data_IF_006050469692
#
_entry.id   IF_006050469692
#
_cell.length_a   1.000
_cell.length_b   1.000
_cell.length_c   1.000
_cell.angle_alpha   90.00
_cell.angle_beta   90.00
_cell.angle_gamma   90.00
#
_symmetry.space_group_name_H-M   'P 1'
#
loop_
_entity.id
_entity.type
_entity.pdbx_description
1 polymer ?
#
# COMPACT_ATOMS: atom_id res chain seq x y z
N UNK A 1 20.89 26.11 0.14
CA UNK A 1 20.59 24.80 -1.22
C UNK A 1 19.70 23.79 -0.70
N UNK A 2 18.72 23.40 -1.61
CA UNK A 2 17.28 22.06 -1.28
C UNK A 2 18.36 20.96 -1.46
N UNK A 3 17.74 20.19 -0.18
CA UNK A 3 18.22 18.46 -0.34
C UNK A 3 17.09 17.97 -1.50
N UNK A 4 17.63 17.36 -2.31
CA UNK A 4 16.61 16.23 -3.21
C UNK A 4 15.94 15.85 -1.85
N UNK A 5 14.58 15.27 -1.97
CA UNK A 5 13.85 14.42 -1.09
C UNK A 5 14.65 12.90 -1.61
N UNK A 6 14.72 12.37 0.15
CA UNK A 6 15.26 11.25 0.07
C UNK A 6 14.25 10.38 -0.64
N UNK A 7 14.59 9.69 -1.53
CA UNK A 7 14.23 8.60 -3.11
C UNK A 7 13.92 7.57 -1.93
N UNK A 8 12.69 6.58 -2.46
CA UNK A 8 12.50 5.46 -1.78
C UNK A 8 13.98 4.67 -2.36
N UNK A 9 13.31 3.65 -1.07
CA UNK A 9 15.64 2.78 -0.75
C UNK A 9 15.22 1.69 -1.31
N UNK A 10 14.02 1.14 -2.33
CA UNK A 10 14.56 0.20 -3.71
C UNK A 10 14.65 1.10 -5.14
N UNK A 11 14.67 2.84 -5.12
CA UNK A 11 15.11 3.29 -6.19
C UNK A 11 16.42 3.91 -6.25
N UNK A 12 17.42 3.40 -7.20
CA UNK A 12 18.50 3.58 -7.26
C UNK A 12 19.31 3.13 -8.50
N UNK A 13 20.78 3.42 -8.50
CA UNK A 13 21.75 4.07 -10.02
C UNK A 13 21.83 2.13 -9.77
N UNK A 14 21.45 1.26 -11.07
CA UNK A 14 21.53 0.13 -11.69
C UNK A 14 20.33 -0.82 -10.70
N UNK A 15 19.65 -0.31 -10.12
CA UNK A 15 17.97 -0.86 -9.52
C UNK A 15 17.27 -0.56 -10.40
N UNK A 16 16.41 -2.43 -10.90
CA UNK A 16 15.20 -1.59 -11.65
C UNK A 16 14.50 -2.70 -10.55
N UNK A 17 13.64 -1.97 -9.68
CA UNK A 17 12.16 -2.91 -8.98
C UNK A 17 11.58 -3.20 -9.45
N UNK A 18 11.05 -4.46 -9.20
CA UNK A 18 9.81 -5.33 -10.15
C UNK A 18 8.62 -4.95 -8.76
N UNK A 19 7.53 -4.44 -9.46
CA UNK A 19 6.17 -4.38 -8.65
C UNK A 19 5.29 -5.22 -8.84
N UNK A 20 4.58 -5.76 -7.79
CA UNK A 20 3.69 -6.20 -8.02
C UNK A 20 2.02 -5.25 -7.71
N UNK A 21 1.26 -5.11 -9.31
CA UNK A 21 0.11 -4.00 -9.46
C UNK A 21 -0.80 -4.91 -8.39
N UNK A 22 -1.25 -4.05 -8.04
CA UNK A 22 -2.58 -4.43 -6.91
C UNK A 22 -3.83 -4.61 -7.75
N UNK A 23 -4.33 -6.19 -7.25
CA UNK A 23 -5.61 -6.40 -7.94
C UNK A 23 -6.66 -6.61 -7.52
N UNK A 24 -7.74 -6.39 -7.45
CA UNK A 24 -8.90 -6.55 -6.10
C UNK A 24 -8.56 -8.08 -6.40
N UNK A 25 -8.82 -9.09 -5.35
CA UNK A 25 -9.21 -10.22 -5.32
C UNK A 25 -8.59 -11.02 -5.65
N UNK A 26 -7.12 -10.75 -6.01
CA UNK A 26 -6.14 -11.41 -6.09
C UNK A 26 -4.85 -11.26 -5.54
N UNK A 27 -4.31 -10.11 -5.61
CA UNK A 27 -3.41 -9.92 -4.65
C UNK A 27 -3.72 -9.39 -2.83
N UNK A 28 -4.12 -10.68 -2.16
CA UNK A 28 -3.92 -11.09 -1.05
C UNK A 28 -2.76 -11.16 -0.37
N UNK A 29 -2.74 -11.50 0.90
CA UNK A 29 -1.48 -11.70 1.69
C UNK A 29 -0.85 -12.76 1.06
N UNK A 30 -1.33 -13.99 0.70
CA UNK A 30 -1.01 -15.28 0.03
C UNK A 30 -0.60 -15.31 -0.82
N UNK A 31 -1.17 -14.44 -1.84
CA UNK A 31 -0.63 -14.64 -3.39
C UNK A 31 -0.03 -13.54 -3.46
N UNK A 32 0.57 -12.54 -2.69
CA UNK A 32 1.85 -11.43 -2.37
C UNK A 32 2.86 -12.60 -1.69
N UNK A 33 3.10 -13.13 -1.11
CA UNK A 33 3.92 -14.04 -0.57
C UNK A 33 4.66 -15.02 -1.55
N UNK A 34 3.40 -15.50 -2.55
CA UNK A 34 4.02 -16.02 -3.55
C UNK A 34 5.26 -15.46 -4.55
N UNK A 35 4.12 -14.04 -4.83
CA UNK A 35 4.78 -13.27 -6.02
C UNK A 35 6.57 -12.45 -4.93
N UNK A 36 6.42 -12.59 -3.96
CA UNK A 36 7.47 -11.98 -3.24
C UNK A 36 8.81 -13.02 -3.10
N UNK A 37 8.27 -14.36 -3.30
CA UNK A 37 9.57 -15.43 -3.10
C UNK A 37 9.80 -15.61 -4.72
N UNK A 38 8.95 -15.24 -5.63
CA UNK A 38 9.58 -15.13 -7.50
C UNK A 38 9.97 -14.05 -7.61
N UNK A 39 10.37 -13.07 -6.90
CA UNK A 39 11.14 -11.85 -6.99
C UNK A 39 10.65 -10.55 -7.18
N UNK A 40 9.32 -10.81 -6.59
CA UNK A 40 8.61 -9.37 -6.58
C UNK A 40 9.45 -8.28 -5.49
N UNK A 41 9.70 -7.09 -5.59
CA UNK A 41 10.05 -6.05 -5.27
C UNK A 41 9.88 -5.61 -3.68
N UNK A 42 8.28 -4.62 -4.70
CA UNK A 42 7.61 -4.11 -4.02
C UNK A 42 6.56 -4.46 -4.44
N UNK A 43 5.56 -4.11 -3.39
CA UNK A 43 3.88 -4.64 -3.39
C UNK A 43 2.88 -4.00 -2.96
N UNK A 44 1.97 -3.78 -3.08
CA UNK A 44 0.75 -2.81 -2.47
C UNK A 44 -0.38 -3.72 -2.49
N UNK A 45 -0.93 -3.59 -1.20
CA UNK A 45 -2.42 -3.87 -1.08
C UNK A 45 -3.31 -3.87 -1.97
N UNK A 46 -4.24 -4.67 -2.33
CA UNK A 46 -5.79 -4.23 -2.64
C UNK A 46 -6.11 -2.82 -2.29
N UNK A 47 -7.08 -1.94 -3.29
CA UNK A 47 -7.40 -1.10 -3.11
C UNK A 47 -8.63 -0.86 -1.77
N UNK A 48 -8.27 -0.21 -0.73
CA UNK A 48 -9.71 -0.16 0.28
C UNK A 48 -10.60 1.68 0.45
N UNK A 49 -12.01 1.52 0.68
CA UNK A 49 -12.11 2.24 0.90
C UNK A 49 -12.16 3.02 1.99
N UNK A 50 -12.01 4.73 2.10
CA UNK A 50 -11.12 5.03 3.11
C UNK A 50 -12.53 5.02 4.50
N UNK A 51 -13.79 5.54 3.93
CA UNK A 51 -15.01 5.49 4.63
C UNK A 51 -15.27 4.31 5.46
N UNK A 52 -14.71 2.67 4.92
CA UNK A 52 -14.49 1.60 5.54
C UNK A 52 -13.50 1.44 6.83
N UNK A 53 -12.13 2.03 6.72
CA UNK A 53 -11.91 2.41 7.63
C UNK A 53 -11.60 3.45 8.93
N UNK A 54 -11.95 4.30 8.14
CA UNK A 54 -12.58 5.07 9.40
C UNK A 54 -13.81 4.86 10.16
N UNK A 55 -14.52 3.60 9.89
CA UNK A 55 -15.75 2.86 10.40
C UNK A 55 -14.92 2.07 11.30
N UNK A 56 -14.10 1.88 11.13
CA UNK A 56 -13.43 0.52 11.53
C UNK A 56 -13.52 -0.52 11.29
N UNK A 57 -13.86 -0.77 10.06
CA UNK A 57 -14.75 -2.09 9.29
C UNK A 57 -13.87 -3.36 9.09
N UNK A 58 -14.17 -4.66 10.32
CA UNK A 58 -13.10 -5.45 10.19
C UNK A 58 -12.47 -6.13 8.52
N UNK A 59 -13.09 -5.91 8.10
CA UNK A 59 -12.82 -6.86 6.59
C UNK A 59 -11.94 -5.20 5.71
N UNK A 60 -12.23 -4.08 5.93
CA UNK A 60 -10.92 -3.36 5.89
C UNK A 60 -10.34 -3.32 5.82
N UNK A 61 -9.69 -3.76 7.10
CA UNK A 61 -8.49 -3.53 7.79
C UNK A 61 -7.78 -4.85 7.78
N UNK A 62 -8.70 -5.82 7.77
CA UNK A 62 -8.01 -7.86 7.12
C UNK A 62 -7.54 -6.80 5.79
N UNK A 63 -8.34 -6.41 4.91
CA UNK A 63 -7.26 -5.97 3.28
C UNK A 63 -5.94 -5.57 3.45
N UNK A 64 -5.87 -4.56 4.77
CA UNK A 64 -4.34 -3.87 4.48
C UNK A 64 -3.59 -4.48 5.36
N UNK A 65 -3.86 -5.50 5.76
CA UNK A 65 -2.87 -6.04 6.58
C UNK A 65 -1.71 -6.78 5.67
N UNK A 66 -0.10 -7.43 5.83
CA UNK A 66 0.70 -7.55 5.68
C UNK A 66 1.72 -8.16 6.77
N UNK A 67 2.68 -8.83 6.24
CA UNK A 67 3.33 -9.19 7.09
C UNK A 67 5.04 -8.21 6.97
N UNK A 68 5.86 -8.44 7.93
CA UNK A 68 6.89 -7.72 8.09
C UNK A 68 7.93 -8.31 6.25
N UNK A 69 7.80 -9.32 5.94
CA UNK A 69 8.94 -10.36 5.36
C UNK A 69 8.38 -9.58 3.68
N UNK A 70 7.39 -9.08 4.06
CA UNK A 70 6.45 -8.55 2.33
C UNK A 70 7.11 -7.21 2.05
N UNK A 71 7.81 -6.27 3.13
CA UNK A 71 8.19 -4.81 2.88
C UNK A 71 9.17 -5.16 1.87
N UNK A 72 9.50 -3.97 1.00
CA UNK A 72 8.12 -3.11 0.93
C UNK A 72 6.88 -2.95 0.54
N UNK A 73 6.44 -2.69 1.59
CA UNK A 73 4.91 -2.74 1.22
C UNK A 73 3.99 -1.25 1.26
N UNK A 74 3.36 -1.08 -0.06
CA UNK A 74 2.43 -0.13 -0.09
C UNK A 74 1.03 -0.54 0.49
N UNK A 75 -0.12 0.50 1.00
CA UNK A 75 -1.30 0.55 1.31
C UNK A 75 -1.91 1.46 0.34
N UNK A 76 -2.87 0.64 -0.61
CA UNK A 76 -3.69 1.67 -1.56
C UNK A 76 -5.18 1.53 -1.00
N UNK A 77 -5.30 2.99 -0.96
CA UNK A 77 -6.63 3.72 -0.42
C UNK A 77 -7.55 4.27 -1.69
N UNK A 78 -8.51 4.56 -1.22
CA UNK A 78 -9.74 5.34 -2.68
C UNK A 78 -10.29 5.80 -1.68
N UNK A 79 -11.34 7.31 -1.83
CA UNK A 79 -12.42 8.06 -1.88
C UNK A 79 -12.72 8.87 -1.99
N UNK A 80 -14.14 9.99 -1.43
CA UNK A 80 -14.52 10.54 -2.60
C UNK A 80 -14.10 11.69 -2.22
N UNK A 81 -13.63 12.34 -0.67
CA UNK A 81 -13.15 13.46 0.14
C UNK A 81 -11.79 13.27 0.32
N UNK A 82 -11.48 14.71 0.49
CA UNK A 82 -10.21 14.97 0.91
C UNK A 82 -9.97 14.79 2.44
N UNK A 83 -11.25 14.73 3.05
CA UNK A 83 -10.82 14.85 4.62
C UNK A 83 -11.39 12.81 4.93
N UNK A 84 -12.01 12.45 4.20
CA UNK A 84 -11.98 10.78 4.39
C UNK A 84 -10.61 10.69 3.94
N UNK A 85 -9.97 10.61 2.92
CA UNK A 85 -8.51 10.22 2.44
C UNK A 85 -7.61 10.95 3.88
N UNK A 86 -7.48 11.75 3.99
CA UNK A 86 -6.19 12.51 5.27
C UNK A 86 -6.36 11.20 6.29
N UNK A 87 -8.00 11.61 7.06
CA UNK A 87 -8.21 10.33 7.89
C UNK A 87 -7.56 9.06 8.11
N UNK A 88 -8.14 8.61 6.75
CA UNK A 88 -7.82 6.85 6.63
C UNK A 88 -5.99 6.96 6.45
N UNK A 89 -5.53 7.93 5.67
CA UNK A 89 -4.20 8.07 5.85
C UNK A 89 -3.52 7.80 7.11
N UNK A 90 -4.33 8.61 7.96
CA UNK A 90 -3.44 8.86 8.91
C UNK A 90 -3.80 7.48 9.71
N UNK A 91 -5.18 6.74 10.09
CA UNK A 91 -5.18 5.89 10.65
C UNK A 91 -3.92 4.39 10.05
N UNK A 92 -4.07 4.29 8.86
CA UNK A 92 -3.00 3.16 8.40
C UNK A 92 -1.94 3.60 8.31
N UNK A 93 -1.02 4.64 8.50
CA UNK A 93 0.38 5.23 8.70
C UNK A 93 0.29 4.77 10.31
N UNK A 94 -0.29 5.17 11.55
CA UNK A 94 -0.60 4.96 12.97
C UNK A 94 -0.45 3.36 13.01
N UNK A 95 -1.50 2.79 12.37
CA UNK A 95 -1.81 1.25 12.44
C UNK A 95 -0.64 0.38 11.81
N UNK A 96 -0.68 0.02 10.92
CA UNK A 96 0.08 -0.90 9.94
C UNK A 96 1.48 0.17 9.49
N UNK A 97 1.76 1.15 9.98
CA UNK A 97 3.38 1.40 9.13
C UNK A 97 3.56 0.75 8.06
N UNK A 98 3.03 0.97 7.18
CA UNK A 98 3.44 0.58 5.27
C UNK A 98 4.60 1.87 5.26
N UNK A 99 5.44 0.85 4.29
CA UNK A 99 6.45 2.04 3.61
C UNK A 99 6.21 3.09 2.91
N UNK A 100 4.59 2.79 2.58
CA UNK A 100 4.45 4.14 1.79
C UNK A 100 2.53 3.74 1.23
N UNK A 101 2.06 4.73 0.98
CA UNK A 101 0.17 4.81 0.89
C UNK A 101 -0.04 5.26 -0.79
N UNK A 102 -0.58 4.84 -1.19
CA UNK A 102 -0.51 4.62 -2.84
C UNK A 102 -2.53 5.03 -2.94
N UNK A 103 -2.62 6.14 -3.60
CA UNK A 103 -3.68 6.59 -3.96
C UNK A 103 -4.28 5.78 -5.40
N UNK A 104 -5.48 5.62 -5.52
CA UNK A 104 -5.97 4.88 -6.07
C UNK A 104 -7.21 6.24 -6.69
N UNK A 105 -6.91 6.77 -7.69
CA UNK A 105 -7.53 7.89 -8.43
C UNK A 105 -8.60 7.29 -9.99
N UNK A 106 -7.77 5.88 -10.16
CA UNK A 106 -8.32 5.19 -11.58
C UNK A 106 -10.03 4.46 -11.54
N UNK A 107 -10.36 4.18 -10.36
CA UNK A 107 -11.66 3.32 -10.54
C UNK A 107 -13.01 3.66 -10.49
N UNK A 108 -13.51 3.81 -11.17
CA UNK A 108 -14.95 4.07 -11.50
C UNK A 108 -16.29 3.99 -9.89
#
# INVERSE_FOLDING_TARGET
MSKVAPRLPWFGPGKFPLYLAPMARHTDVAFRQLCKEQGADVMVTEFVQSEALIRDNAKAWEMVDFTEGQRPMGVQIFGATPASMAKAARLVCDRMKPDFLDLNFGCP
#
